data_IF_702687974885
#
_entry.id   IF_702687974885
#
_cell.length_a   1.000
_cell.length_b   1.000
_cell.length_c   1.000
_cell.angle_alpha   90.00
_cell.angle_beta   90.00
_cell.angle_gamma   90.00
#
_symmetry.space_group_name_H-M   'P 1'
#
loop_
_entity.id
_entity.type
_entity.pdbx_description
1 polymer ?
#
# COMPACT_ATOMS: atom_id res chain seq x y z
N UNK A 1 4.09 -8.18 -1.54
CA UNK A 1 4.10 -6.52 -2.50
C UNK A 1 4.69 -5.91 -3.20
N UNK A 2 4.48 -5.30 -4.19
CA UNK A 2 5.91 -4.88 -4.73
C UNK A 2 5.74 -2.99 -5.14
N UNK A 3 6.81 -2.35 -5.06
CA UNK A 3 6.77 -1.10 -4.80
C UNK A 3 7.60 -0.50 -6.37
N UNK A 4 6.82 -0.09 -7.28
CA UNK A 4 7.36 0.39 -8.40
C UNK A 4 7.32 1.79 -8.68
N UNK A 5 8.28 2.43 -9.83
CA UNK A 5 8.13 3.61 -10.47
C UNK A 5 8.37 4.68 -8.66
N UNK A 6 9.00 4.42 -7.62
CA UNK A 6 9.26 5.55 -6.74
C UNK A 6 9.84 7.01 -7.11
N UNK A 7 9.28 7.84 -6.86
CA UNK A 7 9.81 9.25 -6.95
C UNK A 7 9.38 10.70 -6.03
N UNK A 8 9.91 11.30 -5.60
CA UNK A 8 9.95 11.94 -4.56
C UNK A 8 8.95 12.36 -3.74
N UNK A 9 7.61 12.17 -4.35
CA UNK A 9 6.31 12.47 -3.75
C UNK A 9 5.23 11.17 -4.07
N UNK A 10 5.61 9.81 -4.35
CA UNK A 10 4.82 8.96 -4.57
C UNK A 10 5.93 7.94 -5.10
N UNK A 11 4.65 6.66 -5.27
CA UNK A 11 5.33 5.66 -5.88
C UNK A 11 3.86 4.37 -6.36
N UNK A 12 3.93 3.67 -6.83
CA UNK A 12 3.14 2.68 -7.37
C UNK A 12 3.20 1.10 -6.16
N UNK A 13 2.04 1.10 -5.51
CA UNK A 13 1.93 -0.35 -5.43
C UNK A 13 0.90 -1.82 -6.01
N UNK A 14 1.65 -2.68 -6.39
CA UNK A 14 1.27 -3.90 -6.28
C UNK A 14 1.38 -4.72 -5.67
N UNK A 15 0.07 -5.62 -5.78
CA UNK A 15 -0.29 -6.98 -4.86
C UNK A 15 -0.51 -7.73 -5.17
N UNK A 16 -0.74 -9.00 -4.74
CA UNK A 16 -1.75 -10.54 -5.11
C UNK A 16 -3.03 -10.47 -4.91
N UNK A 17 -3.55 -11.10 -5.27
CA UNK A 17 -4.92 -11.74 -4.91
C UNK A 17 -5.01 -12.16 -3.36
N UNK A 18 -5.29 -12.91 -2.72
CA UNK A 18 -5.69 -13.51 -1.58
C UNK A 18 -5.77 -14.70 -2.24
N UNK A 19 -5.14 -15.87 -2.48
CA UNK A 19 -5.49 -17.30 -2.63
C UNK A 19 -6.34 -17.72 -2.36
N UNK A 20 -6.97 -17.66 -1.03
CA UNK A 20 -8.59 -18.14 -0.55
C UNK A 20 -8.75 -16.87 0.05
N UNK A 21 -10.45 -16.37 -0.74
CA UNK A 21 -11.07 -15.56 -0.09
C UNK A 21 -12.23 -15.69 0.54
N UNK A 22 -12.31 -17.27 1.15
CA UNK A 22 -13.21 -17.94 1.53
C UNK A 22 -14.29 -17.86 1.00
N UNK A 23 -14.71 -17.48 -0.31
CA UNK A 23 -15.69 -17.54 -1.58
C UNK A 23 -16.42 -16.43 -1.54
N UNK A 24 -15.75 -15.33 -0.83
CA UNK A 24 -16.80 -14.03 -0.62
C UNK A 24 -15.82 -13.39 -1.50
N UNK A 25 -16.20 -12.13 -2.98
CA UNK A 25 -15.44 -11.52 -3.69
C UNK A 25 -15.34 -10.39 -2.77
N UNK A 26 -13.86 -9.90 -3.35
CA UNK A 26 -13.16 -9.05 -2.87
C UNK A 26 -13.64 -7.51 -2.85
N UNK A 27 -14.24 -7.07 -2.24
CA UNK A 27 -14.80 -5.54 -2.70
C UNK A 27 -14.28 -4.48 -2.66
N UNK A 28 -13.04 -4.40 -1.99
CA UNK A 28 -12.36 -3.45 -1.83
C UNK A 28 -10.59 -4.18 -1.37
N UNK A 29 -9.48 -2.59 -1.34
CA UNK A 29 -8.33 -3.03 -0.70
C UNK A 29 -8.26 -1.55 -0.22
N UNK A 30 -7.80 -1.57 0.80
CA UNK A 30 -7.38 -0.44 2.13
C UNK A 30 -5.79 -0.01 1.87
N UNK A 31 -5.19 0.42 1.73
CA UNK A 31 -4.18 1.08 1.66
C UNK A 31 -3.81 2.02 2.69
N UNK A 32 -2.73 1.31 3.57
CA UNK A 32 -2.01 2.33 4.21
C UNK A 32 -0.81 2.44 4.75
N UNK A 33 -0.01 3.40 5.27
CA UNK A 33 1.06 4.36 4.96
C UNK A 33 2.07 3.80 6.73
N UNK A 34 2.83 3.62 7.05
CA UNK A 34 3.69 4.16 7.96
C UNK A 34 4.81 5.23 8.39
N UNK A 35 4.48 6.31 9.01
CA UNK A 35 5.91 6.79 9.16
C UNK A 35 6.29 6.46 9.98
N UNK A 36 7.33 5.78 9.45
CA UNK A 36 8.71 5.44 10.93
C UNK A 36 8.43 6.70 12.45
N UNK A 37 8.45 7.77 12.25
CA UNK A 37 8.86 9.12 13.10
C UNK A 37 7.60 8.95 13.72
N UNK A 38 6.55 8.87 13.33
CA UNK A 38 4.96 8.74 14.51
C UNK A 38 5.04 6.95 14.75
N UNK A 39 5.25 6.12 13.75
CA UNK A 39 5.00 4.97 14.07
C UNK A 39 3.86 4.56 13.93
N UNK A 40 2.84 5.76 13.34
CA UNK A 40 1.15 5.37 13.51
C UNK A 40 1.28 5.21 11.84
N UNK A 41 -0.06 3.98 11.67
CA UNK A 41 -0.69 3.83 10.33
C UNK A 41 -1.78 4.59 9.77
N UNK A 42 -1.29 5.35 8.69
CA UNK A 42 -2.17 6.37 8.25
C UNK A 42 -2.85 5.69 7.01
N UNK A 43 -4.62 6.28 6.49
CA UNK A 43 -4.99 5.36 5.24
C UNK A 43 -4.43 6.47 4.18
N UNK A 44 -4.14 6.02 3.48
CA UNK A 44 -3.68 6.20 1.88
C UNK A 44 -5.25 6.63 0.89
N UNK A 45 -5.58 5.11 0.73
CA UNK A 45 -6.87 5.37 0.40
C UNK A 45 -7.49 3.27 0.03
N UNK A 46 -8.32 3.43 -1.01
CA UNK A 46 -8.57 2.43 -1.05
C UNK A 46 -9.44 1.81 -3.05
N UNK A 47 -9.21 1.03 -3.16
CA UNK A 47 -9.30 0.26 -4.62
C UNK A 47 -11.18 -0.15 -4.25
N UNK A 48 -11.48 0.30 -5.77
CA UNK A 48 -12.52 -0.43 -5.56
C UNK A 48 -12.65 -1.85 -5.89
N UNK A 49 -13.38 -2.86 -5.83
CA UNK A 49 -13.34 -4.41 -5.87
C UNK A 49 -11.92 -4.30 -6.14
N UNK A 50 -11.72 -5.92 -6.63
CA UNK A 50 -10.48 -6.67 -6.84
C UNK A 50 -9.43 -5.87 -7.56
N UNK A 51 -8.95 -4.77 -7.59
CA UNK A 51 -8.16 -3.77 -7.78
C UNK A 51 -6.63 -4.36 -7.04
N UNK A 52 -5.72 -4.97 -7.69
CA UNK A 52 -4.63 -4.94 -6.58
C UNK A 52 -3.12 -4.52 -6.83
N UNK A 53 -3.79 -3.14 -7.19
CA UNK A 53 -2.64 -2.19 -7.52
C UNK A 53 -3.23 -0.76 -6.91
N UNK A 54 -2.49 0.10 -6.67
CA UNK A 54 -2.64 1.67 -6.51
C UNK A 54 -1.75 2.28 -6.36
N UNK A 55 -1.69 3.62 -7.06
CA UNK A 55 -0.90 5.22 -6.97
C UNK A 55 -1.28 5.46 -6.00
N UNK A 56 0.36 5.57 -5.04
CA UNK A 56 0.48 6.51 -4.35
C UNK A 56 1.16 7.68 -4.21
N UNK A 57 0.66 8.87 -4.09
CA UNK A 57 0.96 10.21 -3.99
C UNK A 57 0.56 10.90 -2.67
N UNK A 58 1.36 12.06 -2.87
CA UNK A 58 0.91 13.12 -1.24
C UNK A 58 2.60 12.70 -0.05
N UNK A 59 3.30 11.69 -0.58
CA UNK A 59 4.53 11.15 0.24
C UNK A 59 5.43 12.73 0.19
N UNK A 60 6.05 12.74 1.35
CA UNK A 60 7.04 13.73 1.85
C UNK A 60 8.64 13.69 1.30
N UNK A 61 8.86 14.17 0.41
CA UNK A 61 10.85 14.01 0.33
C UNK A 61 11.63 13.95 1.24
N UNK A 62 12.34 12.56 0.85
CA UNK A 62 13.23 12.05 1.76
C UNK A 62 12.52 11.44 2.55
N UNK A 63 11.59 10.92 3.25
CA UNK A 63 11.17 10.11 3.94
C UNK A 63 10.63 8.61 3.86
N UNK A 64 10.75 8.29 4.75
CA UNK A 64 10.80 6.48 4.73
C UNK A 64 9.01 6.14 5.13
N UNK A 65 8.92 5.10 4.19
CA UNK A 65 7.50 4.96 4.44
C UNK A 65 7.31 3.61 4.55
N UNK A 66 6.84 2.52 5.16
CA UNK A 66 6.08 1.21 4.98
C UNK A 66 5.10 1.47 4.65
N UNK A 67 4.31 0.37 3.86
CA UNK A 67 2.52 -0.08 3.27
C UNK A 67 2.38 -1.10 3.49
N UNK A 68 0.80 -0.92 3.95
CA UNK A 68 0.43 -2.09 3.77
C UNK A 68 -0.98 -2.01 3.59
N UNK A 69 -1.80 -3.57 2.79
CA UNK A 69 -2.64 -3.43 2.32
C UNK A 69 -3.75 -5.03 2.96
N UNK A 70 -4.74 -4.23 3.00
CA UNK A 70 -6.20 -5.26 3.53
C UNK A 70 -6.96 -5.70 2.46
N UNK A 71 -7.12 -7.04 2.55
CA UNK A 71 -8.43 -6.95 1.64
C UNK A 71 -9.85 -6.98 2.22
N UNK A 72 -10.98 -6.70 1.85
CA UNK A 72 -12.04 -5.98 2.12
C UNK A 72 -13.75 -6.48 2.03
N UNK A 73 -13.90 -7.82 2.61
CA UNK A 73 -15.17 -8.38 2.10
C UNK A 73 -16.07 -8.39 3.12
N UNK A 74 -17.63 -8.86 2.68
CA UNK A 74 -18.78 -8.76 2.95
C UNK A 74 -18.63 -9.18 4.97
N UNK A 75 -17.50 -10.22 5.01
CA UNK A 75 -17.29 -10.90 6.16
C UNK A 75 -16.21 -9.96 7.18
N UNK A 76 -15.81 -8.52 6.74
CA UNK A 76 -14.38 -7.80 7.04
C UNK A 76 -13.51 -7.61 6.41
N UNK A 77 -12.55 -7.36 7.28
CA UNK A 77 -11.02 -7.13 6.77
C UNK A 77 -10.03 -8.20 6.99
N UNK A 78 -9.37 -8.50 5.62
CA UNK A 78 -8.11 -10.13 5.78
C UNK A 78 -7.11 -9.29 6.39
N UNK A 79 -5.96 -10.46 7.01
CA UNK A 79 -4.99 -9.67 7.66
C UNK A 79 -3.96 -8.91 6.54
N UNK A 80 -3.22 -7.67 7.39
CA UNK A 80 -2.13 -7.04 6.31
C UNK A 80 -1.19 -7.65 5.55
N UNK A 81 -1.05 -7.33 4.49
CA UNK A 81 0.58 -7.61 3.91
C UNK A 81 0.98 -6.59 3.71
N UNK A 82 2.19 -6.25 4.16
CA UNK A 82 3.33 -5.38 4.79
C UNK A 82 4.55 -5.84 3.16
N UNK A 83 4.85 -4.79 3.32
CA UNK A 83 6.14 -4.10 2.29
C UNK A 83 7.23 -4.81 3.12
N UNK A 84 8.43 -5.46 3.06
CA UNK A 84 9.22 -6.33 3.39
C UNK A 84 10.11 -5.36 4.07
N UNK A 85 10.21 -4.02 3.74
CA UNK A 85 11.13 -3.25 4.39
C UNK A 85 10.68 -1.42 4.13
N UNK A 86 11.51 -0.50 4.80
CA UNK A 86 11.12 0.98 4.25
C UNK A 86 11.29 1.30 3.17
N UNK A 87 10.46 2.14 2.41
CA UNK A 87 10.49 3.09 0.81
C UNK A 87 11.10 4.12 1.46
N UNK A 88 12.01 4.80 0.54
CA UNK A 88 12.30 6.07 0.88
C UNK A 88 12.03 6.93 -0.56
N UNK A 89 10.75 8.07 -0.16
CA UNK A 89 10.42 8.82 -1.25
C UNK A 89 11.61 9.59 -2.19
N UNK A 90 11.85 9.24 -2.93
CA UNK A 90 12.83 10.43 -3.90
C UNK A 90 13.01 9.70 -5.27
N UNK A 91 13.54 10.84 -6.38
CA UNK A 91 13.32 10.65 -7.56
C UNK A 91 14.33 9.49 -7.49
N UNK A 92 14.16 8.78 -8.40
CA UNK A 92 14.92 7.80 -9.15
C UNK A 92 16.72 8.20 -9.99
N UNK A 93 16.53 9.89 -10.20
CA UNK A 93 17.64 10.00 -10.69
C UNK A 93 17.89 11.13 -9.72
N UNK A 94 18.45 11.01 -8.86
CA UNK A 94 19.07 12.44 -7.28
C UNK A 94 20.28 12.52 -8.14
N UNK A 95 20.69 13.79 -8.29
CA UNK A 95 21.80 14.68 -8.15
C UNK A 95 22.12 15.39 -6.87
#
# INVERSE_FOLDING_TARGET
MEVTDIHKDGCNLKWKRPKDDGGEPIEAYVVEKLDPETGIWLPVGKTTGDVPEMKVDGLIPGHEYKFRVKAVNKEGESEPLETAGTITAKDPFSK
#
